data_IF_385947187859
#
_entry.id   IF_385947187859
#
_cell.length_a   1.000
_cell.length_b   1.000
_cell.length_c   1.000
_cell.angle_alpha   90.00
_cell.angle_beta   90.00
_cell.angle_gamma   90.00
#
_symmetry.space_group_name_H-M   'P 1'
#
loop_
_entity.id
_entity.type
_entity.pdbx_description
1 polymer ?
#
# COMPACT_ATOMS: atom_id res chain seq x y z
N UNK A 1 -16.12 -49.97 -6.24
CA UNK A 1 -15.62 -49.21 -6.77
C UNK A 1 -16.00 -47.25 -6.44
N UNK A 2 -17.16 -47.08 -6.34
CA UNK A 2 -17.73 -45.52 -6.63
C UNK A 2 -16.61 -44.92 -5.43
N UNK A 3 -16.35 -45.04 -3.80
CA UNK A 3 -15.93 -44.44 -3.07
C UNK A 3 -14.44 -44.09 -3.37
N UNK A 4 -13.64 -44.84 -3.46
CA UNK A 4 -12.78 -44.59 -3.97
C UNK A 4 -12.09 -43.08 -5.26
N UNK A 5 -13.31 -43.38 -5.99
CA UNK A 5 -13.27 -42.33 -7.17
C UNK A 5 -13.66 -41.09 -6.61
N UNK A 6 -14.73 -41.10 -5.57
CA UNK A 6 -14.71 -39.82 -4.67
C UNK A 6 -13.61 -39.34 -3.65
N UNK A 7 -13.05 -40.27 -3.29
CA UNK A 7 -11.84 -39.47 -2.42
C UNK A 7 -10.87 -38.79 -3.41
N UNK A 8 -10.82 -39.62 -4.48
CA UNK A 8 -9.78 -38.97 -5.22
C UNK A 8 -9.50 -38.02 -6.03
N UNK A 9 -11.01 -37.45 -6.11
CA UNK A 9 -11.53 -36.69 -6.77
C UNK A 9 -11.63 -35.09 -6.13
N UNK A 10 -11.89 -35.44 -4.07
CA UNK A 10 -11.65 -34.32 -3.94
C UNK A 10 -10.42 -33.66 -3.07
N UNK A 11 -9.30 -35.14 -3.31
CA UNK A 11 -7.82 -35.39 -3.01
C UNK A 11 -7.39 -34.15 -4.16
N UNK A 12 -7.80 -34.21 -5.57
CA UNK A 12 -7.05 -33.22 -6.44
C UNK A 12 -8.10 -31.87 -6.03
N UNK A 13 -9.22 -31.82 -5.75
CA UNK A 13 -9.67 -30.35 -5.66
C UNK A 13 -8.90 -29.43 -4.70
N UNK A 14 -8.61 -30.25 -3.47
CA UNK A 14 -8.24 -29.90 -2.39
C UNK A 14 -6.83 -29.72 -2.46
N UNK A 15 -6.04 -30.15 -3.31
CA UNK A 15 -4.79 -29.65 -4.02
C UNK A 15 -4.46 -28.92 -5.14
N UNK A 16 -5.45 -28.73 -5.80
CA UNK A 16 -5.69 -27.27 -6.88
C UNK A 16 -6.24 -26.30 -6.15
N UNK A 17 -6.64 -26.70 -4.66
CA UNK A 17 -6.82 -25.30 -4.08
C UNK A 17 -6.33 -24.67 -3.43
N UNK A 18 -5.53 -25.41 -2.45
CA UNK A 18 -3.65 -25.17 -1.97
C UNK A 18 -2.49 -24.77 -3.10
N UNK A 19 -3.09 -24.76 -4.31
CA UNK A 19 -1.36 -24.79 -5.20
C UNK A 19 -2.28 -23.31 -5.38
N UNK A 20 -3.47 -22.63 -5.36
CA UNK A 20 -4.16 -21.43 -5.81
C UNK A 20 -3.56 -20.96 -4.49
N UNK A 21 -3.76 -20.86 -3.63
CA UNK A 21 -3.25 -20.36 -2.41
C UNK A 21 -2.24 -20.17 -2.34
N UNK A 22 -1.16 -20.71 -2.44
CA UNK A 22 0.36 -20.75 -2.72
C UNK A 22 0.92 -19.32 -3.53
N UNK A 23 0.41 -18.77 -4.38
CA UNK A 23 0.61 -18.04 -4.83
C UNK A 23 1.81 -16.53 -4.36
N UNK A 24 2.65 -16.33 -4.34
CA UNK A 24 3.73 -15.44 -3.49
C UNK A 24 2.52 -13.85 -3.84
N UNK A 25 2.49 -13.16 -3.14
CA UNK A 25 1.99 -12.42 -2.97
C UNK A 25 3.08 -11.24 -3.01
N UNK A 26 3.32 -10.84 -4.62
CA UNK A 26 4.08 -10.05 -4.91
C UNK A 26 3.68 -8.44 -5.63
N UNK A 27 4.14 -7.33 -4.74
CA UNK A 27 4.07 -6.27 -5.07
C UNK A 27 5.36 -5.07 -5.71
N UNK A 28 4.87 -4.35 -6.71
CA UNK A 28 6.09 -3.18 -7.12
C UNK A 28 5.72 -2.24 -6.06
N UNK A 29 7.05 -1.35 -6.35
CA UNK A 29 6.99 0.22 -6.19
C UNK A 29 7.15 1.23 -7.18
N UNK A 30 6.19 1.48 -7.67
CA UNK A 30 6.38 2.63 -9.03
C UNK A 30 6.72 3.73 -8.51
N UNK A 31 8.21 3.76 -9.18
CA UNK A 31 8.80 5.30 -8.90
C UNK A 31 8.72 6.29 -10.15
N UNK A 32 8.02 7.30 -9.95
CA UNK A 32 7.68 8.43 -10.51
C UNK A 32 8.94 9.18 -11.42
N UNK A 33 9.90 9.36 -10.63
CA UNK A 33 11.31 10.35 -11.03
C UNK A 33 12.28 10.08 -11.94
N UNK A 34 11.91 10.12 -13.35
CA UNK A 34 12.60 9.94 -13.92
C UNK A 34 12.19 10.83 -15.78
N UNK A 35 12.68 10.76 -16.74
CA UNK A 35 12.43 11.74 -17.56
C UNK A 35 11.65 10.71 -19.40
N UNK A 36 11.86 9.20 -19.09
CA UNK A 36 11.49 8.34 -19.83
C UNK A 36 10.32 7.31 -19.56
N UNK A 37 9.57 7.79 -19.05
CA UNK A 37 8.99 6.51 -17.95
C UNK A 37 7.41 6.63 -19.12
N UNK A 38 7.41 5.22 -19.41
CA UNK A 38 5.94 5.02 -19.95
C UNK A 38 4.72 6.09 -19.03
N UNK A 39 3.91 6.20 -19.75
CA UNK A 39 2.26 6.69 -19.29
C UNK A 39 1.67 6.01 -18.31
N UNK A 40 1.25 6.55 -17.37
CA UNK A 40 0.58 5.31 -16.22
C UNK A 40 -0.28 4.27 -16.01
N UNK A 41 -1.23 4.74 -17.32
CA UNK A 41 -1.96 3.69 -18.21
C UNK A 41 -1.34 2.35 -18.76
N UNK A 42 0.19 2.82 -19.32
CA UNK A 42 0.66 1.79 -19.70
C UNK A 42 1.42 0.75 -18.62
N UNK A 43 1.79 1.53 -17.34
CA UNK A 43 2.03 0.68 -16.63
C UNK A 43 1.63 0.00 -15.72
N UNK A 44 0.39 0.50 -15.56
CA UNK A 44 -1.17 -0.31 -14.85
C UNK A 44 -1.55 -1.32 -15.86
N UNK A 45 -1.34 -1.64 -17.07
CA UNK A 45 -1.51 -2.56 -18.55
C UNK A 45 -0.21 -3.56 -18.04
N UNK A 46 0.77 -3.18 -17.90
CA UNK A 46 1.63 -4.09 -17.30
C UNK A 46 1.48 -4.63 -16.93
N UNK A 47 1.07 -4.11 -15.16
CA UNK A 47 1.04 -4.91 -13.86
C UNK A 47 0.05 -5.68 -14.58
N UNK A 48 -0.90 -5.51 -15.24
CA UNK A 48 -1.75 -6.23 -15.35
C UNK A 48 -1.32 -7.68 -15.81
N UNK A 49 -1.27 -7.26 -16.76
CA UNK A 49 -0.13 -8.45 -18.25
C UNK A 49 0.60 -9.38 -17.11
N UNK A 50 1.45 -8.73 -15.91
CA UNK A 50 2.05 -10.19 -15.66
C UNK A 50 1.33 -10.30 -14.23
N UNK A 51 -0.19 -10.11 -14.26
CA UNK A 51 -0.36 -10.79 -12.42
C UNK A 51 0.13 -9.52 -11.24
N UNK A 52 0.74 -8.85 -11.46
CA UNK A 52 0.63 -8.06 -10.11
C UNK A 52 -0.10 -7.05 -9.45
N UNK A 53 -0.56 -7.65 -8.44
CA UNK A 53 -1.65 -7.53 -8.11
C UNK A 53 -1.83 -6.27 -6.75
N UNK A 54 -0.38 -5.74 -6.71
CA UNK A 54 -0.31 -5.03 -5.00
C UNK A 54 0.95 -3.48 -6.07
N UNK A 55 0.50 -2.81 -5.63
CA UNK A 55 1.43 -1.21 -5.80
C UNK A 55 1.86 -0.11 -4.84
N UNK A 56 2.98 0.22 -5.10
CA UNK A 56 3.30 1.12 -3.81
C UNK A 56 3.39 2.32 -4.64
N UNK A 57 2.75 3.20 -4.42
CA UNK A 57 3.34 4.95 -4.71
C UNK A 57 3.20 5.43 -3.82
N UNK A 58 4.83 6.52 -4.32
CA UNK A 58 5.45 7.28 -2.85
C UNK A 58 4.57 8.52 -2.24
N UNK A 59 3.83 8.81 -3.60
CA UNK A 59 3.15 10.38 -3.33
C UNK A 59 1.37 10.28 -4.17
N UNK A 60 0.65 10.53 -3.76
CA UNK A 60 -0.92 11.27 -4.68
C UNK A 60 -0.56 11.61 -6.30
N UNK A 61 -0.09 10.78 -6.99
CA UNK A 61 -0.13 11.40 -8.16
C UNK A 61 -1.46 11.57 -9.43
N UNK A 62 -2.09 11.99 -9.63
CA UNK A 62 -3.65 12.27 -9.97
C UNK A 62 -3.80 11.54 -11.27
N UNK A 63 -2.57 11.49 -12.33
CA UNK A 63 -2.84 10.44 -13.48
C UNK A 63 -2.34 9.09 -13.30
N UNK A 64 -1.53 8.72 -12.01
CA UNK A 64 -1.50 7.15 -11.91
C UNK A 64 -3.00 7.00 -11.05
N UNK A 65 -3.33 7.53 -10.11
CA UNK A 65 -4.68 7.05 -9.22
C UNK A 65 -5.64 7.30 -10.54
N UNK A 66 -5.71 7.84 -11.46
CA UNK A 66 -6.83 7.90 -12.12
C UNK A 66 -6.74 6.58 -13.40
N UNK A 67 -5.43 5.88 -13.65
CA UNK A 67 -4.80 4.92 -14.05
C UNK A 67 -5.81 3.44 -13.77
N UNK A 68 -5.34 3.61 -12.04
CA UNK A 68 -5.82 2.63 -11.04
C UNK A 68 -7.00 2.37 -10.59
N UNK A 69 -8.22 3.53 -11.23
CA UNK A 69 -9.64 2.98 -11.28
C UNK A 69 -9.94 2.01 -11.71
N UNK A 70 -10.77 1.31 -11.03
CA UNK A 70 -11.54 0.08 -11.83
C UNK A 70 -9.97 -1.21 -11.84
N UNK A 71 -8.64 -0.91 -11.60
CA UNK A 71 -7.66 -2.02 -12.36
C UNK A 71 -7.60 -3.44 -11.21
N UNK A 72 -8.25 -3.07 -10.35
CA UNK A 72 -8.49 -4.49 -8.92
C UNK A 72 -7.22 -4.11 -8.55
N UNK A 73 -5.99 -3.62 -8.79
CA UNK A 73 -4.58 -3.57 -8.13
C UNK A 73 -4.90 -2.86 -6.55
N UNK A 74 -4.39 -3.75 -5.82
CA UNK A 74 -4.16 -2.91 -4.26
C UNK A 74 -3.22 -2.03 -4.31
N UNK A 75 -3.32 -1.04 -3.33
CA UNK A 75 -2.57 0.34 -3.40
C UNK A 75 -2.15 0.47 -2.17
N UNK A 76 -0.68 1.09 -1.50
CA UNK A 76 0.02 1.59 -0.75
C UNK A 76 0.38 2.79 -1.28
N UNK A 77 -0.49 4.12 -0.29
CA UNK A 77 -0.72 5.26 -0.90
C UNK A 77 0.46 6.04 0.26
N UNK A 78 1.51 6.50 -0.50
CA UNK A 78 2.63 7.57 0.47
C UNK A 78 1.68 8.89 0.36
N UNK A 79 1.64 9.45 1.82
CA UNK A 79 1.88 11.01 2.28
C UNK A 79 3.15 11.69 2.11
N UNK A 80 3.32 12.68 1.01
CA UNK A 80 4.33 13.43 1.45
C UNK A 80 5.47 13.99 2.17
N UNK A 81 6.63 13.56 2.70
CA UNK A 81 7.45 14.19 4.37
C UNK A 81 7.20 15.60 4.61
N UNK A 82 7.06 16.13 3.61
CA UNK A 82 6.53 17.71 3.61
C UNK A 82 4.93 18.10 4.02
N UNK A 83 4.03 17.25 3.73
CA UNK A 83 2.85 17.50 4.16
C UNK A 83 2.36 16.97 5.57
N UNK A 84 3.38 16.46 6.36
CA UNK A 84 3.44 15.58 7.80
C UNK A 84 2.92 17.02 8.55
N UNK A 85 3.39 17.62 8.60
CA UNK A 85 3.33 18.49 9.75
C UNK A 85 2.05 19.02 9.52
N UNK A 86 1.21 19.54 8.24
CA UNK A 86 0.04 20.13 7.92
C UNK A 86 -0.98 19.16 8.75
N UNK A 87 -1.09 17.38 8.25
CA UNK A 87 -1.83 17.31 8.70
C UNK A 87 -1.51 16.24 10.16
N UNK A 88 -0.58 16.96 10.82
CA UNK A 88 -0.71 16.65 12.39
C UNK A 88 -1.30 17.81 12.59
N UNK A 89 -1.09 18.82 12.21
CA UNK A 89 -1.57 20.15 13.20
C UNK A 89 -2.73 20.76 13.47
N UNK A 90 -3.90 19.64 11.97
CA UNK A 90 -5.55 19.38 12.26
C UNK A 90 -6.16 18.60 11.52
N UNK A 91 -6.91 18.09 12.04
CA UNK A 91 -7.90 16.93 11.40
C UNK A 91 -8.64 17.50 9.96
N UNK A 92 -9.03 18.80 9.95
CA UNK A 92 -8.72 19.68 8.67
C UNK A 92 -8.51 19.43 7.55
N UNK A 93 -7.36 19.35 7.81
CA UNK A 93 -5.59 19.39 7.13
C UNK A 93 -6.02 17.59 6.16
N UNK A 94 -5.95 17.16 7.12
CA UNK A 94 -5.90 15.37 7.15
C UNK A 94 -6.99 15.21 6.26
N UNK A 95 -8.37 15.42 6.57
CA UNK A 95 -9.68 15.49 5.58
C UNK A 95 -9.61 15.89 4.65
N UNK A 96 -8.73 17.10 4.01
CA UNK A 96 -8.92 17.69 3.03
C UNK A 96 -7.86 16.86 2.07
N UNK A 97 -6.67 16.59 3.07
CA UNK A 97 -5.74 15.27 1.81
C UNK A 97 -6.36 14.01 1.56
N UNK A 98 -7.70 13.91 2.45
CA UNK A 98 -8.23 12.41 2.38
C UNK A 98 -9.18 13.02 0.92
N UNK A 99 -10.02 13.59 1.25
CA UNK A 99 -11.25 13.78 0.08
C UNK A 99 -9.91 14.11 -1.14
N UNK A 100 -8.96 14.60 -1.43
CA UNK A 100 -8.28 15.09 -2.50
C UNK A 100 -7.66 13.87 -3.12
N UNK A 101 -7.48 12.72 -2.21
CA UNK A 101 -6.43 12.28 -2.72
C UNK A 101 -6.55 10.38 -2.85
N UNK A 102 -8.11 10.40 -1.82
CA UNK A 102 -8.45 8.72 -1.73
C UNK A 102 -9.95 9.22 -2.28
N UNK A 103 -10.90 9.72 -1.52
CA UNK A 103 -12.18 9.92 -1.83
C UNK A 103 -12.16 10.70 -3.47
N UNK A 104 -11.53 11.33 -3.96
CA UNK A 104 -11.56 11.78 -4.97
C UNK A 104 -11.50 10.39 -6.28
N UNK A 105 -11.14 9.58 -6.30
CA UNK A 105 -10.53 7.87 -6.63
C UNK A 105 -11.65 6.97 -6.01
N UNK A 106 -12.44 6.84 -6.02
CA UNK A 106 -13.36 6.06 -5.50
C UNK A 106 -13.31 4.64 -5.72
N UNK A 107 -12.65 4.19 -7.13
CA UNK A 107 -12.26 2.79 -7.65
C UNK A 107 -11.09 2.75 -7.25
N UNK A 108 -10.39 3.32 -6.81
CA UNK A 108 -8.70 2.46 -6.57
C UNK A 108 -9.10 1.74 -5.09
N UNK A 109 -8.34 0.97 -5.16
CA UNK A 109 -8.20 -0.37 -4.55
C UNK A 109 -7.53 0.07 -3.48
N UNK A 110 -7.27 1.11 -2.53
CA UNK A 110 -6.36 1.46 -1.63
C UNK A 110 -6.47 0.48 -0.51
N UNK A 111 -5.24 0.03 0.17
CA UNK A 111 -4.85 -0.93 1.11
C UNK A 111 -4.24 -0.28 2.91
N UNK A 112 -3.39 0.60 2.07
CA UNK A 112 -2.63 1.40 3.31
C UNK A 112 -2.40 2.75 2.77
N UNK A 113 -2.33 3.85 3.30
CA UNK A 113 -1.50 4.65 3.66
C UNK A 113 -0.26 4.85 4.42
N UNK A 114 0.76 5.49 4.08
CA UNK A 114 1.88 5.56 4.64
C UNK A 114 2.11 7.05 4.96
N UNK A 115 2.27 7.14 6.22
CA UNK A 115 3.13 8.54 7.00
C UNK A 115 4.56 8.86 6.70
N UNK A 116 5.07 9.57 5.76
CA UNK A 116 6.77 9.35 5.48
C UNK A 116 7.04 8.47 4.66
N UNK A 117 8.21 8.63 4.48
CA UNK A 117 9.05 7.26 4.02
C UNK A 117 10.33 7.89 4.81
N UNK A 118 10.85 6.83 5.29
CA UNK A 118 12.75 7.18 6.10
C UNK A 118 12.64 8.24 6.90
N UNK A 119 11.72 8.84 7.58
CA UNK A 119 11.62 10.59 8.55
C UNK A 119 13.28 9.90 9.25
N UNK A 120 14.12 10.70 8.75
CA UNK A 120 15.05 10.42 9.93
C UNK A 120 15.10 12.22 10.53
N UNK A 121 14.32 12.77 9.81
CA UNK A 121 14.40 14.62 11.05
C UNK A 121 13.64 14.42 12.06
N UNK A 122 14.45 14.87 13.23
CA UNK A 122 14.71 15.05 14.30
C UNK A 122 13.13 16.14 14.55
N UNK A 123 12.82 17.20 13.37
CA UNK A 123 11.95 18.28 13.48
C UNK A 123 10.54 17.33 12.82
N UNK A 124 10.29 16.03 11.83
CA UNK A 124 9.39 16.10 11.23
C UNK A 124 9.09 15.01 12.14
N UNK A 125 9.42 13.82 12.97
CA UNK A 125 9.65 12.76 13.53
C UNK A 125 8.48 12.99 14.45
N UNK A 126 7.95 14.13 15.69
CA UNK A 126 7.27 14.32 16.54
C UNK A 126 5.93 14.11 15.81
N UNK A 127 5.32 15.05 14.33
CA UNK A 127 4.52 14.95 13.94
C UNK A 127 4.29 13.70 12.74
N UNK A 128 4.78 12.39 12.95
CA UNK A 128 3.88 11.59 12.13
C UNK A 128 3.05 11.26 13.55
N UNK A 129 3.59 10.50 14.56
CA UNK A 129 1.61 10.23 15.35
C UNK A 129 0.85 10.60 15.09
N UNK A 130 1.02 12.39 15.09
CA UNK A 130 -0.66 12.84 14.90
C UNK A 130 -1.22 12.59 13.89
N UNK A 131 -0.14 12.73 12.71
CA UNK A 131 -0.61 13.05 11.35
C UNK A 131 -1.43 11.46 11.24
N UNK A 132 -0.57 10.39 11.35
CA UNK A 132 -1.07 8.99 11.12
C UNK A 132 -2.76 8.83 12.40
N UNK A 133 -2.98 9.62 13.60
CA UNK A 133 -3.99 9.72 14.10
C UNK A 133 -5.28 10.32 13.32
N UNK A 134 -4.73 11.43 12.71
CA UNK A 134 -5.73 11.96 12.16
C UNK A 134 -6.34 11.64 10.73
N UNK A 135 -4.99 10.87 9.64
CA UNK A 135 -5.33 10.54 8.56
C UNK A 135 -6.24 9.30 8.89
N UNK A 136 -6.26 8.46 10.04
CA UNK A 136 -6.90 7.08 10.39
C UNK A 136 -8.39 7.84 10.87
N UNK A 137 -8.64 8.67 11.19
CA UNK A 137 -9.72 9.62 11.83
C UNK A 137 -10.50 8.91 10.46
N UNK A 138 -9.95 9.65 9.44
CA UNK A 138 -10.35 9.98 8.04
C UNK A 138 -10.87 9.02 7.38
N UNK A 139 -9.80 7.76 7.57
CA UNK A 139 -9.77 6.54 6.77
C UNK A 139 -10.39 5.22 7.21
N UNK A 140 -11.02 5.33 8.72
CA UNK A 140 -10.89 3.71 9.15
C UNK A 140 -12.28 3.20 8.90
N UNK A 141 -13.39 3.71 7.94
CA UNK A 141 -14.38 3.52 8.18
C UNK A 141 -14.34 2.96 6.48
N UNK A 142 -13.84 3.45 5.84
CA UNK A 142 -13.06 2.64 4.18
C UNK A 142 -12.47 1.58 4.77
N UNK A 143 -11.94 1.10 5.65
CA UNK A 143 -11.09 0.02 5.89
C UNK A 143 -9.76 -0.19 5.26
N UNK A 144 -9.27 0.79 5.19
CA UNK A 144 -7.94 1.21 4.81
C UNK A 144 -6.73 1.64 6.17
N UNK A 145 -5.89 0.80 6.36
CA UNK A 145 -4.60 0.77 7.23
C UNK A 145 -4.04 2.00 7.40
N UNK A 146 -3.29 2.32 8.53
CA UNK A 146 -2.37 3.24 8.29
C UNK A 146 -1.51 2.98 8.93
N UNK A 147 0.00 3.46 8.68
CA UNK A 147 1.49 2.87 9.14
C UNK A 147 1.93 3.90 8.83
N UNK A 148 3.46 3.60 8.87
CA UNK A 148 4.73 4.97 8.27
C UNK A 148 5.85 3.85 8.15
N UNK A 149 6.48 4.49 6.88
CA UNK A 149 8.16 3.48 6.34
C UNK A 149 9.12 3.51 6.89
N UNK A 150 9.89 3.23 7.50
CA UNK A 150 10.69 3.12 8.75
C UNK A 150 12.24 1.90 7.48
N UNK A 151 13.13 2.74 7.71
CA UNK A 151 14.30 2.01 7.03
C UNK A 151 15.34 1.32 8.15
N UNK A 152 16.25 0.41 8.00
CA UNK A 152 16.19 -0.47 9.22
C UNK A 152 17.83 0.38 9.94
N UNK A 153 17.90 1.88 9.84
CA UNK A 153 18.27 2.59 10.63
C UNK A 153 17.73 2.89 12.09
N UNK A 154 16.63 2.32 12.34
CA UNK A 154 16.29 2.73 13.45
C UNK A 154 16.73 1.29 14.47
N UNK A 155 16.78 0.35 14.25
CA UNK A 155 17.12 -0.53 15.06
C UNK A 155 18.76 -0.21 15.77
N UNK A 156 18.72 -0.51 17.11
CA UNK A 156 20.16 -0.44 17.71
C UNK A 156 20.87 -1.38 17.54
N UNK A 157 20.60 -3.29 17.95
CA UNK A 157 20.82 -3.93 17.39
C UNK A 157 20.12 -5.01 16.67
N UNK A 158 21.03 -5.46 15.95
CA UNK A 158 19.82 -6.08 14.68
C UNK A 158 20.73 -8.04 14.66
N UNK A 159 21.63 -7.91 15.51
CA UNK A 159 21.74 -9.61 15.49
C UNK A 159 22.23 -9.61 16.95
N UNK A 160 21.60 -11.33 17.52
CA UNK A 160 20.99 -12.52 16.58
C UNK A 160 19.69 -11.42 16.25
N UNK A 161 18.63 -12.05 15.74
CA UNK A 161 17.18 -11.21 15.46
C UNK A 161 16.41 -11.54 16.41
N UNK A 162 16.81 -12.03 17.87
CA UNK A 162 15.84 -11.62 18.82
C UNK A 162 16.34 -10.65 19.92
N UNK A 163 17.41 -10.24 19.47
CA UNK A 163 18.42 -9.31 20.29
C UNK A 163 17.60 -7.83 19.10
N UNK A 164 16.83 -7.53 18.80
CA UNK A 164 15.91 -6.38 17.86
C UNK A 164 15.68 -5.07 19.04
N UNK A 165 15.97 -4.01 19.09
CA UNK A 165 16.05 -3.19 19.80
C UNK A 165 16.06 -1.62 19.02
#
# INVERSE_FOLDING_TARGET
>A
MGRLCDDFTIFIIITLIHIIFLYAEIGICYGMIADNLPPPQEVIDLCKQHNIQRLRLYNPVPQALQALQGSGIEVILGVLNEDIQNIASSQAYADQWVNQNVKAFPNVKFKYITLGNEIDSPVVRPFILPAMQNIYNSVNALGIKVSTVLDLSVLGSSYPPSAGK
#
